data_IF_958664870524
#
_entry.id   IF_958664870524
#
_cell.length_a   1.000
_cell.length_b   1.000
_cell.length_c   1.000
_cell.angle_alpha   90.00
_cell.angle_beta   90.00
_cell.angle_gamma   90.00
#
_symmetry.space_group_name_H-M   'P 1'
#
loop_
_entity.id
_entity.type
_entity.pdbx_description
1 polymer ?
#
# COMPACT_ATOMS: atom_id res chain seq x y z
N UNK A 1 1.55 5.80 26.21
CA UNK A 1 1.71 5.23 24.45
C UNK A 1 1.84 4.11 24.78
N UNK A 2 1.05 2.73 24.66
CA UNK A 2 1.45 1.56 24.31
C UNK A 2 1.33 1.73 22.89
N UNK A 3 2.69 0.61 22.25
CA UNK A 3 2.88 0.73 20.85
C UNK A 3 3.38 -0.95 20.18
N UNK A 4 2.12 -1.60 19.40
CA UNK A 4 2.68 -2.76 19.21
C UNK A 4 3.88 -3.17 18.36
N UNK A 5 5.13 -2.82 18.23
CA UNK A 5 6.08 -2.35 17.58
C UNK A 5 5.95 -4.09 16.86
N UNK A 6 4.90 -4.23 16.04
CA UNK A 6 5.00 -5.34 14.52
C UNK A 6 5.78 -5.23 13.41
N UNK A 7 6.01 -6.10 12.82
CA UNK A 7 6.80 -6.04 11.91
C UNK A 7 6.56 -5.38 10.12
N UNK A 8 5.07 -5.60 10.32
CA UNK A 8 4.29 -4.67 9.29
C UNK A 8 3.23 -4.50 9.74
N UNK A 9 2.76 -4.00 8.46
CA UNK A 9 0.91 -3.54 8.94
C UNK A 9 -0.29 -4.79 8.72
N UNK A 10 0.31 -5.16 8.09
CA UNK A 10 -0.68 -6.80 8.18
C UNK A 10 -0.76 -7.41 9.58
N UNK A 11 0.23 -7.10 10.04
CA UNK A 11 0.27 -7.94 11.75
C UNK A 11 -0.74 -7.04 12.78
N UNK A 12 -0.64 -5.44 12.72
CA UNK A 12 -1.15 -4.98 13.17
C UNK A 12 -3.01 -4.96 12.99
N UNK A 13 -3.30 -5.64 11.63
CA UNK A 13 -4.47 -4.97 11.57
C UNK A 13 -5.09 -6.22 12.25
N UNK A 14 -4.32 -7.71 12.08
CA UNK A 14 -4.73 -8.83 12.70
C UNK A 14 -5.13 -8.87 13.95
N UNK A 15 -4.19 -8.00 15.02
CA UNK A 15 -4.50 -7.59 15.84
C UNK A 15 -6.13 -6.98 16.79
N UNK A 16 -6.52 -6.21 15.56
CA UNK A 16 -7.29 -5.31 15.77
C UNK A 16 -8.91 -6.76 15.29
N UNK A 17 -8.48 -7.13 14.65
CA UNK A 17 -9.30 -8.56 14.26
C UNK A 17 -9.47 -9.53 15.44
N UNK A 18 -8.26 -9.29 16.26
CA UNK A 18 -8.55 -10.41 17.23
C UNK A 18 -8.86 -9.68 18.66
N UNK A 19 -9.53 -8.33 18.65
CA UNK A 19 -9.61 -7.46 19.92
C UNK A 19 -8.49 -7.67 20.62
N UNK A 20 -7.01 -7.37 20.32
CA UNK A 20 -6.07 -7.36 21.04
C UNK A 20 -5.80 -5.61 21.33
N UNK A 21 -6.11 -5.36 19.91
CA UNK A 21 -5.57 -3.78 19.92
C UNK A 21 -7.37 -2.77 19.54
N UNK A 22 -7.76 -1.77 20.03
CA UNK A 22 -9.15 -1.24 19.63
C UNK A 22 -8.86 -0.38 18.10
N UNK A 23 -7.51 -0.04 17.92
CA UNK A 23 -7.33 0.27 16.61
C UNK A 23 -5.99 0.63 15.85
N UNK A 24 -5.80 0.25 14.64
CA UNK A 24 -4.96 0.36 13.71
C UNK A 24 -4.47 1.78 12.59
N UNK A 25 -3.34 1.87 12.23
CA UNK A 25 -2.94 3.00 11.28
C UNK A 25 -2.72 1.68 10.02
N UNK A 26 -3.47 1.83 9.57
CA UNK A 26 -3.16 0.80 7.84
C UNK A 26 -3.21 1.23 6.22
N UNK A 27 -2.79 0.86 5.26
CA UNK A 27 -2.85 1.43 4.30
C UNK A 27 -4.69 0.44 3.67
N UNK A 28 -5.43 1.73 2.90
CA UNK A 28 -6.51 1.40 2.53
C UNK A 28 -6.79 0.52 2.23
N UNK A 29 -5.71 -0.50 0.61
CA UNK A 29 -5.75 -1.40 0.43
C UNK A 29 -6.07 -3.02 1.35
N UNK A 30 -5.47 -2.44 2.60
CA UNK A 30 -5.72 -3.95 3.80
C UNK A 30 -6.67 -4.03 4.32
N UNK A 31 -8.11 -3.13 4.65
CA UNK A 31 -9.15 -2.77 4.53
C UNK A 31 -9.72 -3.92 3.83
N UNK A 32 -9.48 -4.19 2.86
CA UNK A 32 -10.15 -4.43 1.66
C UNK A 32 -9.94 -6.05 1.68
N UNK A 33 -9.63 -6.50 2.61
CA UNK A 33 -8.92 -7.85 3.06
C UNK A 33 -9.77 -8.67 4.72
N UNK A 34 -10.55 -7.63 5.20
CA UNK A 34 -10.88 -7.58 6.75
C UNK A 34 -12.13 -6.72 6.66
N UNK A 35 -13.57 -7.51 6.14
CA UNK A 35 -14.96 -6.98 5.84
C UNK A 35 -15.29 -6.67 7.32
N UNK A 36 -14.53 -7.10 8.68
CA UNK A 36 -15.28 -6.97 9.46
C UNK A 36 -14.54 -5.90 10.55
N UNK A 37 -13.30 -5.26 10.11
CA UNK A 37 -12.72 -4.22 10.72
C UNK A 37 -13.78 -2.83 10.53
N UNK A 38 -14.25 -1.55 10.85
CA UNK A 38 -14.85 -0.83 10.57
C UNK A 38 -13.66 0.38 10.21
N UNK A 39 -13.84 1.23 9.20
CA UNK A 39 -12.42 1.91 8.76
C UNK A 39 -13.15 3.55 8.85
N UNK A 40 -11.61 3.88 9.46
CA UNK A 40 -12.05 5.36 10.09
C UNK A 40 -10.93 6.54 8.96
N UNK A 41 -11.86 6.91 8.13
CA UNK A 41 -10.83 8.17 7.24
C UNK A 41 -9.81 8.92 7.91
N UNK A 42 -8.70 8.72 8.27
CA UNK A 42 -7.56 9.88 8.42
C UNK A 42 -7.86 11.03 7.78
N UNK A 43 -8.18 12.38 7.92
CA UNK A 43 -8.06 13.79 7.47
C UNK A 43 -6.59 13.94 6.66
N UNK A 44 -7.06 14.31 5.80
CA UNK A 44 -5.75 14.75 4.73
C UNK A 44 -4.65 15.35 5.14
N UNK A 45 -5.03 16.52 6.11
CA UNK A 45 -4.00 17.22 7.08
C UNK A 45 -2.90 16.62 8.00
N UNK A 46 -3.67 15.46 8.36
CA UNK A 46 -2.59 14.50 9.31
C UNK A 46 -2.49 13.14 8.68
N UNK A 47 -2.83 12.62 7.43
CA UNK A 47 -2.22 11.62 6.52
C UNK A 47 -1.12 12.04 5.95
N UNK A 48 -0.30 10.50 5.77
CA UNK A 48 1.15 10.71 5.17
C UNK A 48 0.76 10.03 3.95
N UNK A 49 0.85 10.07 2.52
CA UNK A 49 0.69 9.55 1.22
C UNK A 49 1.66 8.94 0.95
N UNK A 50 1.55 7.84 1.25
CA UNK A 50 2.74 6.22 1.15
C UNK A 50 3.24 6.37 -0.50
N UNK A 51 4.31 6.74 -0.84
CA UNK A 51 4.96 6.90 -1.85
C UNK A 51 5.58 5.55 -2.10
N UNK A 52 5.13 4.51 -3.53
CA UNK A 52 5.26 3.77 -3.64
C UNK A 52 6.30 3.87 -5.27
N UNK A 53 7.73 3.53 -5.07
CA UNK A 53 8.72 3.93 -5.95
C UNK A 53 9.07 2.73 -6.61
N UNK A 54 8.96 2.75 -8.09
CA UNK A 54 9.72 2.32 -8.85
C UNK A 54 10.79 2.36 -9.83
N UNK A 55 11.95 2.01 -9.91
CA UNK A 55 12.92 1.86 -10.61
C UNK A 55 13.61 0.60 -10.96
N UNK A 56 14.64 0.76 -12.28
CA UNK A 56 15.59 -0.40 -12.50
C UNK A 56 16.54 -0.63 -12.01
N UNK A 57 17.42 -1.68 -11.21
CA UNK A 57 18.23 -1.39 -10.63
C UNK A 57 19.66 -1.20 -11.58
N UNK A 58 20.88 -0.53 -11.50
CA UNK A 58 21.49 0.07 -11.98
C UNK A 58 22.42 -1.60 -12.01
N UNK A 59 22.94 -1.97 -12.76
CA UNK A 59 24.06 -3.53 -13.30
C UNK A 59 23.01 -4.31 -13.09
N UNK A 60 21.61 -4.79 -13.00
CA UNK A 60 20.51 -5.88 -13.24
C UNK A 60 21.25 -6.63 -14.23
N UNK A 61 20.58 -7.35 -14.26
CA UNK A 61 21.25 -8.51 -15.75
C UNK A 61 20.10 -8.30 -16.86
N UNK A 62 18.98 -7.70 -16.53
CA UNK A 62 18.10 -7.85 -17.54
C UNK A 62 17.41 -6.71 -18.02
N UNK A 63 18.56 -5.05 -18.32
CA UNK A 63 18.00 -3.55 -18.03
C UNK A 63 16.95 -3.18 -19.02
N UNK A 64 16.59 -4.60 -20.48
CA UNK A 64 15.35 -4.15 -21.70
C UNK A 64 14.30 -4.73 -20.54
N UNK A 65 14.51 -5.92 -20.14
CA UNK A 65 12.90 -6.54 -19.13
C UNK A 65 12.57 -5.34 -18.31
N UNK A 66 13.63 -4.85 -17.47
CA UNK A 66 13.48 -4.16 -16.30
C UNK A 66 12.46 -3.17 -17.04
N UNK A 67 13.12 -1.94 -17.89
CA UNK A 67 12.71 -1.03 -18.41
C UNK A 67 11.31 -1.14 -18.76
N UNK A 68 11.10 -2.45 -19.99
CA UNK A 68 9.84 -2.74 -20.28
C UNK A 68 8.69 -3.08 -19.23
N UNK A 69 8.89 -3.56 -18.39
CA UNK A 69 8.20 -3.61 -16.86
C UNK A 69 7.97 -2.22 -16.22
N UNK A 70 8.51 -1.52 -15.93
CA UNK A 70 8.36 -0.09 -15.62
C UNK A 70 7.70 0.70 -16.46
N UNK A 71 7.63 0.87 -18.19
CA UNK A 71 6.63 1.15 -18.81
C UNK A 71 5.53 0.96 -18.54
N UNK A 72 5.37 -0.77 -18.01
CA UNK A 72 3.97 -1.43 -18.14
C UNK A 72 3.19 -0.76 -17.19
N UNK A 73 4.19 -1.16 -15.69
CA UNK A 73 3.39 -0.30 -14.85
C UNK A 73 2.76 1.46 -15.13
N UNK A 74 3.66 1.66 -15.79
CA UNK A 74 3.20 3.44 -15.92
C UNK A 74 2.39 3.30 -16.88
N UNK A 75 2.08 2.11 -17.80
CA UNK A 75 0.81 2.80 -19.07
C UNK A 75 -0.66 2.36 -18.33
N UNK A 76 -1.75 2.95 -19.31
CA UNK A 76 -2.91 3.29 -18.89
C UNK A 76 -3.31 1.58 -18.63
N UNK A 77 -3.18 0.63 -18.61
CA UNK A 77 -3.62 -0.89 -18.80
C UNK A 77 -2.74 -0.95 -17.27
N UNK A 78 -1.56 -0.70 -16.72
CA UNK A 78 -0.83 -0.95 -16.10
C UNK A 78 -1.77 0.10 -14.26
N UNK A 79 -2.05 1.39 -14.77
CA UNK A 79 -2.96 1.71 -13.93
C UNK A 79 -4.04 1.77 -13.70
N UNK A 80 -4.45 1.43 -14.77
CA UNK A 80 -6.26 0.87 -14.40
C UNK A 80 -5.98 -0.72 -13.53
N UNK A 81 -5.15 -1.36 -13.23
CA UNK A 81 -4.94 -2.52 -12.68
C UNK A 81 -4.87 -2.19 -11.28
N UNK A 82 -3.67 -1.46 -11.37
CA UNK A 82 -3.39 -0.96 -10.10
C UNK A 82 -4.41 -0.03 -9.40
N UNK A 83 -5.68 1.04 -10.14
CA UNK A 83 -6.62 1.48 -9.22
C UNK A 83 -7.22 0.53 -8.88
N UNK A 84 -8.18 -0.41 -9.38
CA UNK A 84 -8.94 -1.86 -9.33
C UNK A 84 -8.91 -2.03 -8.03
N UNK A 85 -7.22 -2.37 -7.14
CA UNK A 85 -6.92 -2.90 -6.02
C UNK A 85 -6.53 -2.06 -5.14
N UNK A 86 -7.00 -0.37 -5.19
CA UNK A 86 -6.98 0.69 -4.75
C UNK A 86 -5.76 1.54 -3.94
N UNK A 87 -4.72 1.45 -5.52
CA UNK A 87 -3.91 2.03 -5.12
C UNK A 87 -4.37 3.38 -6.22
N UNK A 88 -3.74 4.64 -5.47
CA UNK A 88 -4.26 6.25 -6.45
C UNK A 88 -2.75 6.22 -7.38
N UNK A 89 -3.07 6.63 -8.51
CA UNK A 89 -2.24 7.86 -9.66
C UNK A 89 -0.86 8.63 -8.21
N UNK A 90 -0.50 8.59 -8.63
CA UNK A 90 0.58 9.90 -7.86
C UNK A 90 0.56 10.56 -9.20
N UNK A 91 -0.12 12.19 -8.35
CA UNK A 91 0.17 13.12 -9.33
C UNK A 91 1.60 13.16 -9.69
N UNK A 92 2.39 13.64 -10.69
CA UNK A 92 4.00 14.35 -10.72
C UNK A 92 3.80 15.78 -11.67
#
# INVERSE_FOLDING_TARGET
NVKSREANVRAVLTKVQLGEADAAIVYSTDIATAPEVEPVAIPDAYNVTAQYVIAPLTGGKNANTAAAFVAFVRSTEGQAFLTKRGFTTSAR
#
